data_IF_777266017632
#
_entry.id   IF_777266017632
#
_cell.length_a   1.000
_cell.length_b   1.000
_cell.length_c   1.000
_cell.angle_alpha   90.00
_cell.angle_beta   90.00
_cell.angle_gamma   90.00
#
_symmetry.space_group_name_H-M   'P 1'
#
loop_
_entity.id
_entity.type
_entity.pdbx_description
1 polymer ?
#
# COMPACT_ATOMS: atom_id res chain seq x y z
N UNK A 1 -9.58 4.13 -14.95
CA UNK A 1 -8.00 4.28 -14.50
C UNK A 1 -7.01 3.99 -16.02
N UNK A 2 -6.14 4.20 -16.35
CA UNK A 2 -5.64 3.75 -16.98
C UNK A 2 -4.59 3.00 -17.27
N UNK A 3 -3.96 2.13 -17.87
CA UNK A 3 -2.88 1.36 -18.12
C UNK A 3 -1.52 2.07 -17.25
N UNK A 4 -1.58 3.04 -18.16
CA UNK A 4 -0.28 3.78 -17.47
C UNK A 4 -0.17 4.24 -15.73
N UNK A 5 -1.71 4.63 -15.74
CA UNK A 5 -1.92 5.34 -14.32
C UNK A 5 -1.63 4.24 -13.38
N UNK A 6 -2.04 2.70 -13.55
CA UNK A 6 -2.17 1.47 -12.98
C UNK A 6 -0.18 1.24 -13.06
N UNK A 7 0.60 1.41 -14.12
CA UNK A 7 2.20 0.97 -13.99
C UNK A 7 2.65 2.09 -13.27
N UNK A 8 1.89 3.34 -13.20
CA UNK A 8 2.59 4.70 -12.43
C UNK A 8 2.41 4.47 -10.72
N UNK A 9 1.22 3.78 -10.50
CA UNK A 9 0.78 3.66 -9.15
C UNK A 9 1.74 2.31 -8.83
N UNK A 10 2.25 1.04 -9.54
CA UNK A 10 2.45 -0.02 -8.97
C UNK A 10 3.84 0.36 -8.85
N UNK A 11 4.71 0.94 -9.83
CA UNK A 11 6.08 1.69 -9.31
C UNK A 11 6.15 2.36 -8.37
N UNK A 12 5.53 3.24 -7.86
CA UNK A 12 5.08 4.25 -6.62
C UNK A 12 5.01 3.46 -5.72
N UNK A 13 4.30 2.18 -5.31
CA UNK A 13 4.29 1.51 -4.67
C UNK A 13 5.22 0.90 -3.99
N UNK A 14 6.15 0.23 -5.18
CA UNK A 14 7.23 -0.32 -5.10
C UNK A 14 8.51 0.07 -4.42
N UNK A 15 8.89 1.37 -5.11
CA UNK A 15 9.28 2.76 -4.38
C UNK A 15 8.87 2.74 -2.98
N UNK A 16 7.71 2.97 -2.87
CA UNK A 16 7.71 2.80 -1.24
C UNK A 16 7.77 2.35 -0.60
N UNK A 17 7.63 0.70 -1.01
CA UNK A 17 7.96 -0.48 -0.12
C UNK A 17 9.36 -0.77 0.00
N UNK A 18 10.20 -0.42 -0.75
CA UNK A 18 11.98 -0.26 -0.61
C UNK A 18 12.01 1.07 0.40
N UNK A 19 11.55 2.27 0.39
CA UNK A 19 12.08 3.37 1.33
C UNK A 19 11.37 2.91 2.39
N UNK A 20 10.77 2.50 2.85
CA UNK A 20 10.26 1.93 4.71
C UNK A 20 11.47 1.89 5.21
N UNK A 21 12.39 1.13 5.17
CA UNK A 21 13.42 0.86 6.15
C UNK A 21 14.25 2.22 6.06
N UNK A 22 14.30 3.21 5.32
CA UNK A 22 15.13 3.84 5.49
C UNK A 22 14.28 5.48 5.86
N UNK A 23 12.99 5.62 5.30
CA UNK A 23 11.97 6.29 5.56
C UNK A 23 10.69 6.08 6.61
N UNK A 24 11.40 6.34 8.05
CA UNK A 24 10.53 5.59 9.04
C UNK A 24 8.88 6.02 8.94
N UNK A 25 8.37 6.94 8.43
CA UNK A 25 7.34 7.46 8.61
C UNK A 25 6.47 7.60 7.03
N UNK A 26 6.26 6.48 6.44
CA UNK A 26 4.97 6.73 6.10
C UNK A 26 3.95 7.33 5.67
N UNK A 27 3.26 8.18 4.98
CA UNK A 27 2.43 9.57 5.17
C UNK A 27 1.24 8.44 5.24
N UNK A 28 0.58 9.22 6.32
CA UNK A 28 -1.01 8.92 6.62
C UNK A 28 -2.05 8.94 5.33
N UNK A 29 -3.07 8.61 4.93
CA UNK A 29 -3.52 8.95 3.56
C UNK A 29 -5.20 9.46 3.99
N UNK A 30 -5.12 10.79 3.02
CA UNK A 30 -6.39 11.05 3.48
C UNK A 30 -7.74 10.27 3.56
N UNK A 31 -8.77 10.57 4.52
CA UNK A 31 -9.81 9.82 4.67
C UNK A 31 -10.32 8.84 3.49
N UNK A 32 -10.87 9.73 2.93
CA UNK A 32 -11.66 9.11 1.03
C UNK A 32 -10.94 8.39 0.04
N UNK A 33 -9.42 8.19 0.84
CA UNK A 33 -8.60 7.42 0.34
C UNK A 33 -8.35 6.11 0.24
N UNK A 34 -8.45 6.18 2.09
CA UNK A 34 -8.51 5.24 3.06
C UNK A 34 -10.00 4.25 2.79
N UNK A 35 -11.50 5.17 2.66
CA UNK A 35 -12.64 4.61 2.29
C UNK A 35 -13.17 4.25 0.90
N UNK A 36 -12.10 4.51 -0.11
CA UNK A 36 -12.16 3.97 -1.62
C UNK A 36 -11.11 2.61 -1.48
N UNK A 37 -10.16 2.80 -0.50
CA UNK A 37 -9.25 1.72 -0.35
C UNK A 37 -9.84 0.38 0.52
N UNK A 38 -10.90 1.01 1.53
CA UNK A 38 -11.64 -0.59 1.92
C UNK A 38 -10.92 -0.53 3.37
N UNK A 39 -10.26 0.35 3.89
CA UNK A 39 -9.42 0.44 4.76
C UNK A 39 -9.69 1.25 6.19
N UNK A 40 -9.34 0.97 7.14
CA UNK A 40 -9.59 2.17 8.41
C UNK A 40 -9.03 3.72 8.12
N UNK A 41 -9.67 4.34 8.45
CA UNK A 41 -9.18 5.63 8.36
C UNK A 41 -7.89 6.09 9.23
N UNK A 42 -6.95 6.89 8.66
CA UNK A 42 -5.61 6.91 9.45
C UNK A 42 -5.06 5.83 9.06
N UNK A 43 -4.88 5.10 7.94
CA UNK A 43 -4.01 3.98 7.05
C UNK A 43 -3.01 4.97 6.82
N UNK A 44 -1.75 3.89 6.13
CA UNK A 44 -0.94 4.66 5.29
C UNK A 44 -1.10 4.54 4.07
N UNK A 45 -0.14 5.91 3.43
CA UNK A 45 -0.44 5.79 1.70
C UNK A 45 -0.62 4.41 0.46
N UNK A 46 0.70 4.06 1.57
CA UNK A 46 1.27 2.50 0.96
C UNK A 46 0.42 1.29 1.38
N UNK A 47 -0.44 1.32 1.99
CA UNK A 47 -1.19 0.48 2.39
C UNK A 47 -2.53 0.39 1.28
N UNK A 48 -3.39 1.87 1.16
CA UNK A 48 -4.21 2.25 0.48
C UNK A 48 -3.88 1.57 -0.95
N UNK A 49 -2.69 2.49 -1.37
CA UNK A 49 -2.53 1.59 -3.02
C UNK A 49 -2.26 0.01 -3.03
N UNK A 50 -1.58 -0.37 -2.08
CA UNK A 50 -1.84 -1.69 -2.52
C UNK A 50 -2.83 -1.97 -2.53
N UNK A 51 -4.02 -1.83 -1.79
CA UNK A 51 -5.22 -2.75 -1.74
C UNK A 51 -6.40 -2.04 -2.45
N UNK A 52 -5.45 -0.75 -3.43
CA UNK A 52 -6.23 -0.47 -4.88
C UNK A 52 -5.79 -1.21 -5.46
N UNK A 53 -4.36 -1.30 -5.65
CA UNK A 53 -3.79 -2.04 -6.96
C UNK A 53 -4.52 -3.90 -6.52
N UNK A 54 -4.33 -3.82 -5.54
CA UNK A 54 -5.02 -5.33 -5.17
C UNK A 54 -6.29 -5.72 -5.70
N UNK A 55 -7.48 -4.72 -5.51
CA UNK A 55 -8.76 -4.40 -6.43
C UNK A 55 -8.35 -4.43 -8.07
N UNK A 56 -7.75 -3.85 -8.34
CA UNK A 56 -7.80 -3.38 -9.65
C UNK A 56 -7.24 -4.24 -10.86
N UNK A 57 -5.55 -4.72 -9.71
CA UNK A 57 -5.36 -6.08 -10.83
C UNK A 57 -4.37 -7.02 -9.69
N UNK A 58 -5.49 -7.57 -9.10
CA UNK A 58 -5.10 -9.02 -8.66
C UNK A 58 -3.53 -9.30 -8.81
N UNK A 59 -3.29 -10.06 -8.01
CA UNK A 59 -1.93 -10.71 -8.32
C UNK A 59 -2.67 -12.53 -7.99
N UNK A 60 -2.29 -13.18 -8.91
CA UNK A 60 -3.18 -14.67 -8.82
C UNK A 60 -1.98 -15.51 -8.27
N UNK A 61 -0.94 -15.30 -8.30
CA UNK A 61 0.02 -16.22 -7.39
C UNK A 61 1.41 -15.59 -6.91
N UNK A 62 0.97 -15.91 -5.42
CA UNK A 62 2.06 -15.66 -4.02
C UNK A 62 0.91 -14.64 -3.30
N UNK A 63 2.09 -13.34 -2.17
CA UNK A 63 1.58 -12.83 -2.00
C UNK A 63 1.10 -11.25 -2.56
N UNK A 64 -0.17 -11.29 -1.83
CA UNK A 64 -1.12 -9.66 -2.58
C UNK A 64 0.03 -8.50 -2.08
N UNK A 65 -0.04 -7.87 -2.74
CA UNK A 65 0.69 -5.74 -2.49
C UNK A 65 0.59 -5.88 -0.56
N UNK A 66 -1.02 -5.96 -0.27
CA UNK A 66 -1.53 -5.58 1.19
C UNK A 66 -0.71 -6.43 1.80
N UNK A 67 -0.97 -7.73 1.99
CA UNK A 67 0.12 -9.00 2.59
C UNK A 67 1.09 -8.40 2.83
N UNK A 68 1.85 -8.07 1.53
CA UNK A 68 3.46 -7.96 1.44
C UNK A 68 3.53 -6.28 2.27
N UNK A 69 2.53 -5.05 2.12
CA UNK A 69 3.47 -4.13 2.78
C UNK A 69 2.54 -4.31 4.48
N UNK A 70 1.55 -5.21 4.81
CA UNK A 70 1.48 -5.38 6.12
C UNK A 70 2.95 -6.02 6.89
N UNK A 71 3.13 -7.28 6.43
CA UNK A 71 4.28 -7.87 7.15
C UNK A 71 5.52 -6.43 7.22
N UNK A 72 5.90 -5.70 6.74
CA UNK A 72 6.91 -5.11 6.27
C UNK A 72 6.47 -3.63 7.51
N UNK A 73 5.48 -3.71 7.71
CA UNK A 73 4.77 -2.12 8.35
C UNK A 73 4.88 -2.75 9.86
N UNK A 74 4.64 -4.02 9.73
CA UNK A 74 4.26 -5.20 11.40
C UNK A 74 5.93 -5.19 12.10
N UNK A 75 7.01 -5.77 10.91
CA UNK A 75 8.20 -6.06 10.89
C UNK A 75 8.93 -4.79 11.46
N UNK A 76 8.67 -3.32 10.80
CA UNK A 76 8.97 -1.96 11.03
C UNK A 76 8.46 -1.74 12.49
N UNK A 77 7.62 -2.09 13.29
CA UNK A 77 6.91 -1.47 14.63
C UNK A 77 6.18 -0.50 13.63
N UNK A 78 5.65 -0.21 12.76
CA UNK A 78 4.28 1.06 12.73
C UNK A 78 3.35 0.76 12.14
N UNK A 79 2.69 -1.11 12.69
CA UNK A 79 1.71 -0.98 13.18
C UNK A 79 1.50 -2.50 14.05
N UNK A 80 0.37 -2.23 14.67
CA UNK A 80 0.16 -3.39 15.46
C UNK A 80 -0.86 -4.89 15.04
N UNK A 81 -0.15 -5.98 15.34
CA UNK A 81 -1.14 -7.31 14.94
C UNK A 81 -2.96 -7.22 15.98
#
# INVERSE_FOLDING_TARGET
>A
MSENELDFLERSWLESLNSIHYNRYPGIAPAVVCDEAGLARGSYWISCNAAILDKIRPIETGKSRSARIFDVLFQSGLIAA
#
